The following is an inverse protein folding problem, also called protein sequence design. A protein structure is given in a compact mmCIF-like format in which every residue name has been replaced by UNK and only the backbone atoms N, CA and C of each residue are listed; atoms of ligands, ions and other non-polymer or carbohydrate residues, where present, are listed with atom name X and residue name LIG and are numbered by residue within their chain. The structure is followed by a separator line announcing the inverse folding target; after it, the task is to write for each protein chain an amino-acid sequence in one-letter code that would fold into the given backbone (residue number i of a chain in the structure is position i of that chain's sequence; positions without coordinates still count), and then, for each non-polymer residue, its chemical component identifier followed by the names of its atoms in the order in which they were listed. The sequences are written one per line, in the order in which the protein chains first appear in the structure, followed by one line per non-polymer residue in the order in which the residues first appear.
data_IF_420180841254
#
_entry.id   IF_420180841254
#
_cell.length_a   1.000
_cell.length_b   1.000
_cell.length_c   1.000
_cell.angle_alpha   90.00
_cell.angle_beta   90.00
_cell.angle_gamma   90.00
#
_symmetry.space_group_name_H-M   'P 1'
#
loop_
_entity.id
_entity.type
_entity.pdbx_description
1 polymer ?
#
# COMPACT_ATOMS: atom_id res chain seq x y z
N UNK A 1 1.63 -11.75 -5.73
CA UNK A 1 2.06 -10.00 -5.42
C UNK A 1 0.43 -9.76 -4.84
N UNK A 2 -0.02 -9.13 -3.72
CA UNK A 2 -0.95 -7.68 -3.07
C UNK A 2 0.07 -6.80 -3.35
N UNK A 3 -0.66 -5.68 -3.76
CA UNK A 3 -0.56 -3.96 -3.83
C UNK A 3 -1.21 -3.29 -2.77
N UNK A 4 -0.58 -2.62 -1.83
CA UNK A 4 -1.04 -1.42 -0.89
C UNK A 4 -0.62 -0.32 -1.69
N UNK A 5 -1.70 0.64 -2.22
CA UNK A 5 -1.53 1.86 -2.55
C UNK A 5 -2.60 3.13 -2.28
N UNK A 6 -2.23 3.94 -3.02
CA UNK A 6 -2.96 5.27 -2.86
C UNK A 6 -2.89 6.26 -4.63
N UNK A 7 -4.01 6.93 -4.54
CA UNK A 7 -3.71 8.06 -5.72
C UNK A 7 -3.06 9.27 -5.08
N UNK A 8 -3.19 9.42 -4.01
CA UNK A 8 -2.87 10.74 -2.83
C UNK A 8 -1.82 11.03 -2.93
N UNK A 9 -0.83 12.19 -2.40
CA UNK A 9 -0.12 12.14 -1.27
C UNK A 9 -0.29 12.52 -0.20
N UNK A 10 0.28 12.17 0.69
CA UNK A 10 -0.23 11.95 2.47
C UNK A 10 -0.49 10.79 3.06
N UNK A 11 -0.74 10.90 4.01
CA UNK A 11 -1.30 10.13 5.13
C UNK A 11 -2.98 8.76 5.16
N UNK A 12 -2.04 8.15 4.09
CA UNK A 12 -3.89 7.36 3.53
C UNK A 12 -3.82 6.37 4.27
N UNK A 13 -3.18 5.93 5.26
CA UNK A 13 -3.72 4.50 6.18
C UNK A 13 -2.27 3.18 5.56
N UNK A 14 -1.98 3.83 4.66
CA UNK A 14 -1.31 2.76 3.77
C UNK A 14 -0.11 1.75 5.24
N UNK A 15 0.65 2.46 5.87
CA UNK A 15 1.32 1.70 6.71
C UNK A 15 0.39 0.47 7.53
N UNK A 16 -0.81 1.12 8.05
CA UNK A 16 -1.70 0.39 9.19
C UNK A 16 -2.15 -0.68 8.11
N UNK A 17 -2.44 -0.40 6.91
CA UNK A 17 -2.95 -1.75 5.97
C UNK A 17 -1.97 -2.17 5.94
N UNK A 18 -0.70 -2.18 5.47
CA UNK A 18 0.06 -3.17 4.92
C UNK A 18 0.43 -4.61 6.59
N UNK A 19 0.59 -3.77 7.43
CA UNK A 19 0.97 -4.43 9.15
C UNK A 19 -0.53 -5.21 9.53
N UNK A 20 -1.73 -4.92 9.28
CA UNK A 20 -2.89 -5.72 9.06
C UNK A 20 -2.68 -6.88 8.09
N UNK A 21 -2.23 -6.59 6.77
CA UNK A 21 -2.07 -7.79 5.94
C UNK A 21 -1.53 -8.71 5.76
N UNK A 22 0.15 -7.91 6.46
CA UNK A 22 1.04 -8.75 6.90
C UNK A 22 0.64 -10.14 8.09
N UNK A 23 0.23 -8.95 9.23
CA UNK A 23 -0.16 -9.85 10.21
C UNK A 23 -1.00 -11.05 10.45
N UNK A 24 -2.35 -10.46 9.21
CA UNK A 24 -3.17 -12.21 9.46
C UNK A 24 -2.78 -13.11 7.74
N UNK A 25 -1.86 -12.37 6.82
CA UNK A 25 -1.38 -13.54 5.88
C UNK A 25 -0.33 -14.65 6.41
N UNK A 26 0.82 -14.03 7.39
CA UNK A 26 1.75 -14.82 7.63
C UNK A 26 0.99 -15.85 8.59
N UNK A 27 0.16 -15.97 8.95
CA UNK A 27 -0.49 -17.44 9.50
C UNK A 27 -1.01 -18.25 8.49
N UNK A 28 -0.80 -18.13 7.56
CA UNK A 28 -0.97 -18.98 6.55
C UNK A 28 0.08 -19.12 5.45
N UNK A 29 0.91 -18.21 5.14
CA UNK A 29 2.04 -17.87 4.09
C UNK A 29 3.05 -17.04 4.62
N UNK A 30 4.61 -17.93 3.66
CA UNK A 30 5.78 -16.92 3.74
C UNK A 30 5.54 -15.47 3.15
N UNK A 31 5.43 -14.94 4.04
CA UNK A 31 5.45 -13.09 3.83
C UNK A 31 6.53 -12.42 3.68
N UNK A 32 6.53 -12.01 2.36
CA UNK A 32 7.69 -10.64 2.26
C UNK A 32 6.56 -9.05 2.54
N UNK A 33 7.71 -7.99 2.74
CA UNK A 33 7.28 -6.93 2.57
C UNK A 33 8.06 -6.44 0.81
N UNK A 34 7.87 -5.28 0.23
CA UNK A 34 8.63 -4.57 -0.26
C UNK A 34 8.09 -3.16 -0.47
N UNK A 35 9.18 -2.81 0.18
CA UNK A 35 8.50 -0.64 0.14
C UNK A 35 9.67 -0.04 -0.94
N UNK A 36 9.62 0.94 -0.95
CA UNK A 36 10.58 1.99 -1.82
C UNK A 36 11.70 2.30 -0.60
N UNK A 37 11.46 2.49 0.40
CA UNK A 37 11.97 3.00 1.54
C UNK A 37 12.34 4.08 1.46
N UNK A 38 11.26 5.03 1.60
CA UNK A 38 11.21 6.63 1.18
C UNK A 38 12.13 7.46 2.23
N UNK A 39 13.05 8.21 1.53
CA UNK A 39 13.82 9.18 2.64
C UNK A 39 14.79 8.11 2.97
N UNK A 40 15.47 7.21 2.52
CA UNK A 40 16.15 6.21 2.82
C UNK A 40 17.36 6.81 1.54
N UNK A 41 19.08 6.98 2.10
CA UNK A 41 20.27 7.45 1.35
C UNK A 41 20.66 6.24 0.64
N UNK A 42 20.40 5.02 0.66
CA UNK A 42 20.63 3.85 -0.14
C UNK A 42 20.19 4.16 -1.12
N UNK A 43 20.30 3.05 -2.56
CA UNK A 43 19.74 3.06 -3.79
C UNK A 43 19.74 1.06 -3.96
N UNK A 44 18.85 0.71 -4.89
CA UNK A 44 18.54 -0.16 -5.07
C UNK A 44 18.00 -1.35 -4.04
N UNK A 45 18.39 -2.67 -4.61
CA UNK A 45 17.53 -3.75 -3.46
C UNK A 45 18.54 -3.66 -2.11
N UNK A 46 17.63 -3.77 -1.06
CA UNK A 46 18.40 -3.82 0.25
C UNK A 46 17.15 -4.33 1.07
N UNK A 47 17.78 -5.54 1.61
CA UNK A 47 16.84 -6.65 2.46
C UNK A 47 17.48 -5.53 4.13
N UNK A 48 16.32 -5.84 5.00
CA UNK A 48 16.22 -4.46 6.01
C UNK A 48 16.11 -5.86 7.13
N UNK A 49 17.13 -5.63 8.24
CA UNK A 49 17.45 -6.71 9.09
C UNK A 49 17.18 -5.68 10.72
N UNK A 50 17.14 -6.33 11.71
CA UNK A 50 16.20 -5.49 12.87
C UNK A 50 17.49 -4.48 13.45
N UNK A 51 18.71 -5.06 13.05
CA UNK A 51 20.11 -3.66 13.27
C UNK A 51 20.20 -2.47 12.56
N UNK A 52 19.66 -2.57 11.28
CA UNK A 52 19.48 -1.55 10.23
C UNK A 52 19.67 -0.33 10.42
N UNK A 53 20.14 0.31 10.10
CA UNK A 53 20.27 1.62 10.17
C UNK A 53 19.02 2.48 9.58
N UNK A 54 17.32 3.30 10.21
CA UNK A 54 16.55 4.05 9.53
C UNK A 54 16.93 5.14 8.08
N UNK A 55 18.08 5.67 8.03
CA UNK A 55 18.84 6.42 7.06
C UNK A 55 19.50 5.10 5.61
N UNK A 56 19.50 4.07 6.27
CA UNK A 56 19.71 3.15 4.59
C UNK A 56 18.52 2.51 4.33
N UNK A 57 17.65 2.44 5.12
CA UNK A 57 16.12 1.64 4.81
C UNK A 57 15.22 2.35 4.74
N UNK A 58 14.94 3.89 5.37
CA UNK A 58 13.76 4.21 5.68
C UNK A 58 13.17 3.77 7.34
N UNK A 59 12.03 4.68 8.05
CA UNK A 59 11.87 4.68 9.19
C UNK A 59 10.94 3.38 8.91
N UNK A 60 9.59 3.67 8.23
CA UNK A 60 8.59 2.62 8.22
C UNK A 60 8.91 0.88 7.62
N UNK A 61 10.02 1.00 6.70
CA UNK A 61 10.45 -0.36 6.30
C UNK A 61 10.85 -0.95 7.63
N UNK A 62 11.86 -0.36 9.00
CA UNK A 62 12.48 -0.70 9.80
C UNK A 62 11.78 -1.35 11.13
N UNK A 63 10.49 -0.49 10.93
CA UNK A 63 9.25 -0.08 11.78
C UNK A 63 8.80 -1.64 11.80
N UNK A 64 8.02 -1.97 10.40
CA UNK A 64 7.58 -3.46 10.07
C UNK A 64 8.55 -4.56 10.24
N UNK A 65 9.67 -4.39 10.09
CA UNK A 65 10.47 -5.56 10.31
C UNK A 65 11.04 -5.73 11.96
N UNK A 66 10.61 -4.36 12.35
CA UNK A 66 10.69 -4.65 14.14
C UNK A 66 9.77 -5.11 14.58
N UNK A 67 8.22 -5.26 14.51
CA UNK A 67 7.20 -5.57 14.60
C UNK A 67 6.77 -6.94 14.19
N UNK A 68 7.22 -7.43 13.17
CA UNK A 68 7.61 -8.45 12.17
C UNK A 68 8.49 -9.27 11.95
N UNK A 69 9.27 -9.80 12.91
CA UNK A 69 10.79 -9.89 13.00
C UNK A 69 10.76 -11.41 11.96
N UNK A 70 9.89 -11.98 11.90
CA UNK A 70 9.90 -13.43 10.35
C UNK A 70 9.42 -13.08 9.69
N UNK A 71 9.09 -12.35 9.19
CA UNK A 71 9.02 -11.24 7.91
C UNK A 71 10.02 -11.06 6.90
N UNK A 72 10.36 -11.38 5.80
CA UNK A 72 11.02 -10.26 5.24
C UNK A 72 10.86 -8.99 4.20
N UNK A 73 11.66 -8.17 4.81
CA UNK A 73 11.24 -6.76 4.62
C UNK A 73 12.76 -6.63 3.95
N UNK A 74 12.35 -5.90 2.68
CA UNK A 74 12.65 -5.33 1.27
C UNK A 74 12.44 -4.09 1.07
N UNK A 75 13.58 -3.20 0.48
CA UNK A 75 14.05 -2.11 0.05
C UNK A 75 14.26 -1.96 -1.49
N UNK A 76 13.35 -1.42 -2.77
CA UNK A 76 13.83 -1.07 -3.85
C UNK A 76 13.53 0.07 -4.21
N UNK A 77 13.62 0.67 -5.54
CA UNK A 77 12.92 1.52 -6.09
C UNK A 77 12.25 0.91 -7.37
N UNK A 78 12.83 0.31 -8.17
CA UNK A 78 12.40 -0.58 -9.12
C UNK A 78 11.76 -2.35 -8.63
N UNK A 79 10.55 -1.97 -8.21
CA UNK A 79 9.54 -3.24 -7.57
C UNK A 79 9.81 -4.37 -8.50
N UNK A 80 9.78 -4.29 -9.61
CA UNK A 80 10.14 -5.95 -10.40
C UNK A 80 11.23 -6.30 -10.20
N UNK A 81 12.75 -5.48 -10.29
CA UNK A 81 14.08 -6.02 -9.49
C UNK A 81 13.94 -6.54 -7.66
N UNK A 82 13.27 -6.08 -7.02
CA UNK A 82 12.78 -5.79 -6.04
C UNK A 82 12.05 -7.72 -5.63
N UNK A 83 11.09 -7.65 -6.51
CA UNK A 83 10.90 -9.02 -6.39
C UNK A 83 10.95 -10.38 -6.67
N UNK A 84 11.87 -10.00 -7.89
CA UNK A 84 13.06 -11.43 -8.35
C UNK A 84 13.83 -11.55 -7.48
N UNK A 85 14.93 -10.65 -6.80
CA UNK A 85 15.50 -10.82 -5.44
C UNK A 85 14.78 -11.62 -4.42
N UNK A 86 14.01 -10.84 -3.59
CA UNK A 86 13.42 -11.64 -2.81
C UNK A 86 13.13 -13.12 -3.12
N UNK A 87 12.47 -13.36 -4.67
CA UNK A 87 12.25 -14.89 -4.70
C UNK A 87 13.29 -15.84 -5.58
N UNK A 88 14.85 -14.67 -5.55
CA UNK A 88 15.88 -15.61 -5.71
C UNK A 88 16.49 -15.68 -4.47
N UNK A 89 16.42 -15.02 -3.30
CA UNK A 89 17.46 -14.98 -2.35
C UNK A 89 16.37 -15.61 -0.98
N UNK A 90 14.66 -15.79 -1.15
CA UNK A 90 14.13 -16.42 -0.32
C UNK A 90 13.13 -17.20 -0.75
N UNK A 91 12.76 -18.18 -1.18
CA UNK A 91 12.61 -19.45 -1.93
C UNK A 91 11.07 -19.97 -1.70
N UNK A 92 11.20 -19.77 -0.50
CA UNK A 92 10.05 -20.18 0.43
C UNK A 92 8.98 -18.98 0.42
N UNK A 93 9.26 -17.27 0.57
CA UNK A 93 8.03 -16.56 0.24
C UNK A 93 7.61 -17.06 -0.58
N UNK A 94 6.27 -17.57 -0.38
CA UNK A 94 4.89 -17.42 -1.61
C UNK A 94 4.39 -16.09 -1.37
N UNK A 95 4.01 -14.74 -0.61
CA UNK A 95 3.40 -14.23 -0.60
C UNK A 95 4.11 -12.49 -0.41
N UNK A 96 3.98 -11.80 -1.42
CA UNK A 96 4.71 -10.53 -1.76
C UNK A 96 3.71 -9.31 -1.12
N UNK A 97 4.18 -8.64 -0.02
CA UNK A 97 3.36 -7.37 0.03
C UNK A 97 3.99 -6.36 -0.53
N UNK A 98 3.48 -5.64 -1.35
CA UNK A 98 4.00 -4.37 -1.78
C UNK A 98 3.80 -3.25 -1.47
N UNK A 99 4.26 -2.59 -1.09
CA UNK A 99 3.65 -1.30 0.05
C UNK A 99 4.18 0.33 -0.94
N UNK A 100 2.93 1.09 -1.34
CA UNK A 100 2.96 2.29 -1.67
C UNK A 100 3.43 1.86 -3.33
N UNK A 101 2.90 0.72 -3.67
CA UNK A 101 2.95 0.23 -5.11
C UNK A 101 2.20 0.39 -6.23
N UNK A 102 1.49 1.16 -6.27
CA UNK A 102 0.41 1.91 -7.42
C UNK A 102 0.57 2.25 -8.49
N UNK A 103 1.02 3.35 -8.34
CA UNK A 103 2.02 3.81 -9.22
C UNK A 103 3.09 2.81 -9.82
N UNK A 104 3.44 1.83 -9.80
CA UNK A 104 4.38 0.65 -10.32
C UNK A 104 3.32 0.22 -11.80
N UNK A 105 3.23 0.53 -12.55
CA UNK A 105 2.81 -0.29 -13.88
C UNK A 105 3.27 -1.63 -14.28
N UNK A 106 4.88 -1.59 -14.33
CA UNK A 106 6.14 -2.93 -14.87
C UNK A 106 5.54 -3.92 -13.71
N UNK A 107 4.60 -3.77 -12.98
CA UNK A 107 4.34 -5.35 -12.00
C UNK A 107 2.67 -4.89 -11.81
N UNK A 108 2.45 -6.50 -12.51
CA UNK A 108 0.94 -6.49 -12.69
C UNK A 108 0.46 -7.73 -10.89
N UNK A 109 -0.16 -6.99 -9.95
CA UNK A 109 0.13 -7.56 -8.68
C UNK A 109 -1.61 -8.38 -8.71
N UNK A 110 -1.71 -9.78 -8.29
CA UNK A 110 -2.97 -10.29 -8.27
C UNK A 110 -3.93 -9.56 -7.69
N UNK A 111 -3.47 -8.82 -6.35
CA UNK A 111 -4.09 -7.66 -6.31
C UNK A 111 -3.78 -6.71 -5.51
N UNK A 112 -4.98 -5.50 -5.96
CA UNK A 112 -4.50 -3.94 -5.90
C UNK A 112 -5.76 -3.63 -4.62
N UNK A 113 -5.29 -3.05 -3.46
CA UNK A 113 -5.59 -2.38 -2.87
C UNK A 113 -5.37 -0.74 -2.60
N UNK A 114 -6.09 -0.26 -2.81
CA UNK A 114 -5.90 1.00 -2.84
C UNK A 114 -6.75 1.81 -1.87
N UNK A 115 -5.96 3.02 -1.14
CA UNK A 115 -6.81 3.85 0.14
C UNK A 115 -7.20 4.92 -0.41
N UNK A 116 -7.88 5.23 0.16
CA UNK A 116 -8.75 6.71 -0.01
C UNK A 116 -9.24 7.29 1.53
N UNK A 117 -8.85 8.89 1.37
CA UNK A 117 -9.09 9.15 2.73
C UNK A 117 -10.39 9.93 2.51
N UNK A 118 -11.42 9.06 3.52
CA UNK A 118 -12.90 9.95 3.12
C UNK A 118 -12.59 11.66 3.28
N UNK A 119 -11.74 12.12 4.33
CA UNK A 119 -11.63 13.61 4.63
C UNK A 119 -11.19 14.53 3.65
N UNK A 120 -10.90 13.74 1.81
CA UNK A 120 -10.11 14.26 1.08
C UNK A 120 -11.09 13.45 -0.49
N UNK A 121 -12.04 13.97 -0.72
CA UNK A 121 -13.14 13.44 -1.38
C UNK A 121 -12.30 13.10 -3.20
N UNK A 122 -11.20 11.90 -3.94
CA UNK A 122 -10.62 12.35 -5.13
C UNK A 122 -11.45 13.06 -6.23
N UNK A 123 -12.81 13.31 -5.96
CA UNK A 123 -13.51 13.90 -7.34
C UNK A 123 -12.97 15.50 -7.36
N UNK A 124 -12.77 16.04 -6.52
CA UNK A 124 -12.82 17.44 -6.20
C UNK A 124 -10.89 17.86 -5.89
N UNK A 125 -10.15 16.69 -6.14
CA UNK A 125 -8.71 16.75 -6.51
C UNK A 125 -8.02 16.73 -7.58
N UNK A 126 -6.91 17.99 -7.70
CA UNK A 126 -6.12 18.04 -8.93
C UNK A 126 -4.69 17.11 -8.87
N UNK A 127 -4.07 16.82 -9.78
CA UNK A 127 -3.08 16.57 -9.76
C UNK A 127 -2.02 17.57 -9.34
N UNK A 128 -0.72 16.89 -9.03
CA UNK A 128 0.48 17.52 -8.27
C UNK A 128 1.22 18.15 -9.62
N UNK A 129 1.15 19.40 -9.63
CA UNK A 129 1.41 20.46 -8.11
C UNK A 129 0.42 21.50 -7.83
N UNK A 130 -0.97 21.05 -8.29
CA UNK A 130 -1.96 21.67 -8.02
C UNK A 130 -2.82 21.50 -7.32
N UNK A 131 -2.74 20.32 -6.90
CA UNK A 131 -3.47 19.56 -5.72
C UNK A 131 -2.73 18.16 -5.21
N UNK A 132 -3.35 16.84 -4.86
CA UNK A 132 -2.29 16.03 -3.98
C UNK A 132 -2.73 14.65 -4.73
N UNK A 133 -3.43 14.40 -5.99
CA UNK A 133 -3.26 13.80 -6.81
C UNK A 133 -1.85 13.08 -7.29
N UNK A 134 -1.48 11.89 -7.51
CA UNK A 134 -0.42 11.55 -8.06
C UNK A 134 -0.29 10.33 -9.15
N UNK A 135 -1.53 10.01 -9.57
CA UNK A 135 -2.13 9.52 -10.30
C UNK A 135 -3.82 9.70 -10.42
N UNK A 136 -3.95 9.87 -12.11
CA UNK A 136 -5.30 9.97 -12.57
C UNK A 136 -6.14 9.15 -11.94
N UNK A 137 -7.47 10.04 -11.62
CA UNK A 137 -8.75 8.84 -10.83
C UNK A 137 -9.29 7.70 -12.32
N UNK A 138 -8.74 8.01 -13.14
CA UNK A 138 -8.97 6.70 -14.89
C UNK A 138 -7.96 5.62 -14.13
N UNK A 139 -7.32 5.64 -13.69
CA UNK A 139 -6.35 4.40 -13.10
C UNK A 139 -6.59 3.38 -12.15
N UNK A 140 -7.96 4.20 -11.20
CA UNK A 140 -9.07 3.74 -10.37
C UNK A 140 -9.51 2.46 -11.02
N UNK A 141 -9.46 1.90 -12.61
CA UNK A 141 -9.88 1.00 -12.80
C UNK A 141 -9.05 -0.23 -12.08
N UNK A 142 -7.77 -0.39 -12.02
CA UNK A 142 -6.90 -1.24 -11.56
C UNK A 142 -7.09 -1.98 -10.34
N UNK A 143 -7.80 -0.83 -9.43
CA UNK A 143 -7.82 -1.36 -8.11
C UNK A 143 -9.10 -2.44 -8.30
N UNK A 144 -8.92 -3.69 -7.02
CA UNK A 144 -10.00 -4.68 -6.97
C UNK A 144 -10.61 -4.18 -5.63
N UNK A 145 -9.70 -3.56 -4.81
CA UNK A 145 -10.64 -3.17 -3.52
C UNK A 145 -9.99 -1.28 -2.86
N UNK A 146 -11.25 -0.82 -2.74
CA UNK A 146 -10.93 0.42 -1.62
C UNK A 146 -11.34 0.30 -0.39
N UNK A 147 -9.91 1.08 0.14
CA UNK A 147 -10.57 0.66 1.35
C UNK A 147 -10.44 2.42 2.13
N UNK A 148 -11.90 3.12 2.43
CA UNK A 148 -11.91 4.39 2.62
C UNK A 148 -11.64 4.38 4.24
N UNK A 149 -10.48 5.48 4.28
CA UNK A 149 -10.62 5.05 5.86
C UNK A 149 -10.75 6.23 6.53
N UNK A 150 -10.67 6.81 7.70
CA UNK A 150 -11.18 7.97 8.48
C UNK A 150 -12.39 8.40 8.34
N UNK A 151 -13.11 7.75 8.38
CA UNK A 151 -14.76 7.67 7.70
C UNK A 151 -15.27 7.83 9.36
N UNK A 152 -15.88 9.12 9.41
CA UNK A 152 -16.74 9.64 10.39
C UNK A 152 -17.42 8.27 11.50
N UNK A 153 -17.79 8.60 12.44
CA UNK A 153 -18.21 7.43 13.67
C UNK A 153 -19.48 7.56 12.75
N UNK A 154 -20.07 8.42 12.32
CA UNK A 154 -21.85 8.47 12.12
C UNK A 154 -21.70 8.95 10.24
N UNK A 155 -21.07 8.15 9.63
CA UNK A 155 -21.16 8.52 8.09
C UNK A 155 -22.44 7.94 7.53
N UNK A 156 -23.42 9.02 6.96
CA UNK A 156 -24.78 8.91 6.31
C UNK A 156 -24.44 8.10 5.25
N UNK A 157 -25.78 7.21 5.33
CA UNK A 157 -25.55 6.21 4.04
C UNK A 157 -25.58 6.62 2.61
N UNK A 158 -26.22 7.80 2.64
CA UNK A 158 -25.54 8.72 1.17
C UNK A 158 -24.84 9.07 0.62
N UNK A 159 -23.82 9.32 1.63
CA UNK A 159 -22.11 9.80 1.35
C UNK A 159 -21.37 8.34 1.06
N UNK A 160 -21.69 7.23 1.76
CA UNK A 160 -21.27 5.97 1.42
C UNK A 160 -21.79 5.56 -0.11
N UNK A 161 -22.97 5.77 -0.75
CA UNK A 161 -23.42 5.32 -1.94
C UNK A 161 -22.43 6.77 -2.76
N UNK A 162 -22.32 7.69 -2.78
CA UNK A 162 -21.31 8.72 -3.51
C UNK A 162 -20.44 8.20 -4.05
N UNK A 163 -19.52 7.84 -2.85
CA UNK A 163 -18.34 7.60 -2.90
C UNK A 163 -18.01 6.27 -3.58
N UNK A 164 -18.85 5.42 -2.79
CA UNK A 164 -18.82 4.26 -4.04
C UNK A 164 -19.63 4.22 -5.26
N UNK A 165 -20.03 5.04 -5.55
CA UNK A 165 -19.95 5.45 -7.22
C UNK A 165 -19.46 6.27 -7.92
N UNK A 166 -18.44 6.87 -7.24
CA UNK A 166 -17.24 7.60 -7.71
C UNK A 166 -16.21 6.87 -7.64
N UNK A 167 -15.92 5.83 -7.12
CA UNK A 167 -14.98 4.51 -6.62
C UNK A 167 -14.85 3.94 -7.67
N UNK A 168 -15.87 2.72 -7.85
CA UNK A 168 -16.47 1.98 -8.52
C UNK A 168 -16.41 2.26 -10.14
N UNK A 169 -14.93 1.82 -11.15
CA UNK A 169 -15.46 1.81 -11.97
C UNK A 169 -15.73 0.54 -13.17
N UNK A 170 -15.57 -0.90 -12.26
CA UNK A 170 -15.98 -1.44 -13.00
C UNK A 170 -16.31 -2.94 -11.92
N UNK A 171 -16.51 -4.16 -12.45
CA UNK A 171 -18.03 -4.46 -11.22
C UNK A 171 -17.47 -5.51 -10.25
N UNK A 172 -16.11 -5.90 -10.52
CA UNK A 172 -15.74 -6.88 -10.00
C UNK A 172 -14.75 -6.02 -8.41
N UNK A 173 -15.30 -4.45 -8.96
CA UNK A 173 -14.40 -3.85 -7.64
C UNK A 173 -14.88 -3.85 -6.28
N UNK A 174 -14.98 -3.46 -4.94
CA UNK A 174 -15.26 -3.67 -3.90
C UNK A 174 -15.19 -2.66 -2.92
N UNK A 175 -15.94 -1.76 -2.15
CA UNK A 175 -15.59 -0.73 -1.52
C UNK A 175 -15.69 -1.07 -0.50
N UNK A 176 -14.53 -0.74 0.96
CA UNK A 176 -15.13 -0.93 2.66
C UNK A 176 -14.73 0.07 2.81
N UNK A 177 -15.17 0.56 4.29
CA UNK A 177 -15.46 1.67 4.82
C UNK A 177 -14.51 1.07 6.44
N UNK A 178 -13.79 1.95 6.71
CA UNK A 178 -12.75 1.73 8.34
C UNK A 178 -12.83 3.18 8.75
N UNK A 179 -12.71 3.05 9.94
CA UNK A 179 -12.56 4.40 11.10
C UNK A 179 -11.37 3.89 12.04
N UNK A 180 -10.52 5.02 12.44
CA UNK A 180 -9.75 4.42 13.57
C UNK A 180 -10.88 4.27 14.82
N UNK A 181 -10.27 3.41 15.75
CA UNK A 181 -11.24 3.35 16.94
C UNK A 181 -9.63 3.94 18.15
N UNK A 182 -9.84 4.50 19.24
CA UNK A 182 -9.36 5.73 19.83
C UNK A 182 -9.15 4.88 21.20
#
# INVERSE_FOLDING_TARGET
VICIGNITVGGTGKTPMAEMVIAYMSQMHRVALLSRGYGRRTKGYLEVKADSRYRDVGDEPLQIKLKFPDTVVAVCEKRADGIRRICAEHPDVDLIVMDDGFQHRYVEPKVNIVMIDATRPVQHDRMLPLGTLRDLPEELHRAHYFVVTKCPEKMAPIDRRILRKVLIQVAYQRVYFTRFES
#
